data_IF_736410774759
#
_entry.id   IF_736410774759
#
_cell.length_a   1.000
_cell.length_b   1.000
_cell.length_c   1.000
_cell.angle_alpha   90.00
_cell.angle_beta   90.00
_cell.angle_gamma   90.00
#
_symmetry.space_group_name_H-M   'P 1'
#
loop_
_entity.id
_entity.type
_entity.pdbx_description
1 polymer ?
#
# COMPACT_ATOMS: atom_id res chain seq x y z
N UNK A 1 17.47 -16.58 -4.58
CA UNK A 1 16.44 -16.24 -4.61
C UNK A 1 14.81 -16.31 -5.66
N UNK A 2 14.17 -17.23 -4.94
CA UNK A 2 12.70 -17.03 -6.08
C UNK A 2 12.77 -15.87 -6.55
N UNK A 3 11.78 -15.89 -8.01
CA UNK A 3 11.32 -15.10 -8.61
C UNK A 3 10.09 -13.96 -7.87
N UNK A 4 9.24 -14.82 -7.16
CA UNK A 4 8.11 -14.34 -5.73
C UNK A 4 8.69 -13.79 -4.93
N UNK A 5 10.04 -14.10 -4.57
CA UNK A 5 10.91 -13.08 -3.48
C UNK A 5 11.46 -11.97 -3.90
N UNK A 6 11.99 -12.23 -5.25
CA UNK A 6 12.47 -10.99 -6.07
C UNK A 6 11.58 -9.75 -6.16
N UNK A 7 10.46 -10.55 -6.63
CA UNK A 7 8.88 -9.68 -6.85
C UNK A 7 8.37 -8.74 -5.36
N UNK A 8 8.42 -9.56 -4.65
CA UNK A 8 8.35 -9.19 -3.14
C UNK A 8 9.58 -7.85 -2.66
N UNK A 9 10.56 -8.41 -3.07
CA UNK A 9 11.71 -7.15 -2.74
C UNK A 9 11.60 -5.98 -3.22
N UNK A 10 11.14 -6.14 -4.49
CA UNK A 10 10.91 -4.99 -5.63
C UNK A 10 9.47 -4.39 -4.57
N UNK A 11 8.95 -5.00 -4.56
CA UNK A 11 7.87 -3.77 -3.89
C UNK A 11 7.92 -3.04 -2.62
N UNK A 12 8.50 -4.22 -1.80
CA UNK A 12 8.89 -3.50 -0.63
C UNK A 12 9.68 -2.33 -0.75
N UNK A 13 10.99 -2.14 -1.64
CA UNK A 13 11.50 -1.20 -1.37
C UNK A 13 11.10 -0.39 -2.59
N UNK A 14 9.98 -0.29 -3.52
CA UNK A 14 8.67 0.79 -3.95
C UNK A 14 8.01 1.58 -2.82
N UNK A 15 7.57 0.36 -2.03
CA UNK A 15 6.75 1.36 -1.07
C UNK A 15 7.39 2.25 0.10
N UNK A 16 8.98 1.61 0.41
CA UNK A 16 9.75 2.26 1.41
C UNK A 16 10.23 3.74 0.10
N UNK A 17 10.40 3.81 -0.60
CA UNK A 17 10.60 5.01 -1.92
C UNK A 17 9.46 5.71 -1.91
N UNK A 18 8.53 5.46 -2.13
CA UNK A 18 7.43 6.32 -1.80
C UNK A 18 6.94 7.28 -0.68
N UNK A 19 7.20 6.46 0.64
CA UNK A 19 6.83 7.05 1.55
C UNK A 19 8.13 8.03 1.70
N UNK A 20 9.36 7.67 1.62
CA UNK A 20 10.54 8.65 1.68
C UNK A 20 10.09 9.84 0.81
N UNK A 21 9.99 9.14 -0.46
CA UNK A 21 9.29 11.02 -1.67
C UNK A 21 8.48 11.83 -0.68
N UNK A 22 7.54 10.97 0.18
CA UNK A 22 6.24 11.95 1.01
C UNK A 22 6.99 12.76 1.99
N UNK A 23 8.15 12.58 2.43
CA UNK A 23 8.54 13.12 3.28
C UNK A 23 9.56 14.30 2.88
N UNK A 24 9.99 14.26 1.60
CA UNK A 24 10.69 15.15 1.50
C UNK A 24 10.00 16.58 0.75
N UNK A 25 10.55 18.23 0.23
CA UNK A 25 9.61 18.65 0.71
C UNK A 25 8.77 19.04 -1.05
N UNK A 26 9.49 18.24 -2.12
CA UNK A 26 8.59 18.14 -2.88
C UNK A 26 7.29 17.22 -2.75
N UNK A 27 7.65 15.98 -1.85
CA UNK A 27 6.53 15.32 -1.88
C UNK A 27 5.54 16.23 -0.57
N UNK A 28 6.13 16.05 0.51
CA UNK A 28 5.31 17.59 1.38
C UNK A 28 4.09 18.41 0.71
N UNK A 29 4.78 19.44 -0.56
CA UNK A 29 4.12 20.05 -1.08
C UNK A 29 3.08 18.99 -1.90
N UNK A 30 3.18 18.38 -2.59
CA UNK A 30 2.09 17.69 -3.32
C UNK A 30 1.08 16.79 -2.42
N UNK A 31 1.30 16.71 -1.35
CA UNK A 31 0.20 16.19 -0.13
C UNK A 31 -0.59 17.04 0.29
N UNK A 32 0.24 18.68 0.28
CA UNK A 32 -0.80 19.63 0.20
C UNK A 32 -1.06 20.07 -0.40
N UNK A 33 -0.58 20.42 -1.50
CA UNK A 33 -1.89 20.44 -2.45
C UNK A 33 -3.08 19.69 -3.03
N UNK A 34 -2.59 18.24 -3.01
CA UNK A 34 -3.84 17.27 -3.41
C UNK A 34 -4.86 17.61 -2.18
N UNK A 35 -4.39 18.11 -1.06
CA UNK A 35 -5.25 18.50 0.11
C UNK A 35 -6.41 19.58 0.40
N UNK A 36 -5.48 20.48 -0.13
CA UNK A 36 -5.95 21.81 -0.97
C UNK A 36 -7.40 21.71 -1.99
N UNK A 37 -7.08 20.73 -3.09
CA UNK A 37 -7.30 21.02 -3.69
C UNK A 37 -8.97 19.80 -4.04
N UNK A 38 -8.82 18.86 -3.28
CA UNK A 38 -10.02 18.19 -2.17
C UNK A 38 -10.81 19.06 -1.90
N UNK A 39 -10.49 19.88 -0.82
CA UNK A 39 -11.12 21.02 -0.24
C UNK A 39 -11.70 21.72 -1.00
N UNK A 40 -11.10 22.53 -2.06
CA UNK A 40 -11.75 23.13 -3.03
C UNK A 40 -12.97 22.91 -3.62
N UNK A 41 -12.38 21.32 -4.42
CA UNK A 41 -14.03 20.71 -4.46
C UNK A 41 -14.37 20.57 -3.96
N UNK A 42 -14.50 20.00 -2.63
CA UNK A 42 -15.35 19.63 -1.06
C UNK A 42 -16.15 20.90 -1.57
N UNK A 43 -15.60 22.07 -1.52
CA UNK A 43 -16.44 23.76 -1.11
C UNK A 43 -17.33 23.81 -2.26
N UNK A 44 -17.12 23.94 -3.69
CA UNK A 44 -17.67 24.08 -4.32
C UNK A 44 -18.55 22.78 -4.78
N UNK A 45 -18.79 21.76 -4.35
CA UNK A 45 -19.52 20.79 -4.35
C UNK A 45 -21.00 21.34 -3.24
N UNK A 46 -20.74 21.84 -2.10
CA UNK A 46 -21.47 22.48 -1.00
C UNK A 46 -22.26 23.65 -1.36
N UNK A 47 -21.76 24.50 -2.32
CA UNK A 47 -22.45 25.80 -3.02
C UNK A 47 -22.61 25.62 -5.09
N UNK A 48 -22.82 24.90 -5.23
CA UNK A 48 -22.83 24.17 -6.88
C UNK A 48 -24.76 24.27 -6.84
N UNK A 49 -25.05 24.61 -7.69
CA UNK A 49 -26.40 24.46 -8.13
C UNK A 49 -26.92 23.08 -7.90
N UNK A 50 -27.24 22.20 -7.15
CA UNK A 50 -27.59 21.37 -7.62
C UNK A 50 -28.10 20.89 -9.07
N UNK A 51 -28.77 21.80 -9.82
CA UNK A 51 -29.57 21.25 -10.87
C UNK A 51 -28.76 21.76 -12.35
N UNK A 52 -27.36 22.49 -12.23
CA UNK A 52 -26.28 22.58 -12.74
C UNK A 52 -25.44 21.00 -12.56
N UNK A 53 -26.11 19.95 -13.58
CA UNK A 53 -24.88 18.79 -13.49
C UNK A 53 -23.41 18.82 -14.51
N UNK A 54 -23.37 19.78 -15.27
CA UNK A 54 -22.02 20.32 -15.68
C UNK A 54 -20.73 20.68 -14.64
N UNK A 55 -21.44 21.60 -13.69
CA UNK A 55 -20.74 22.17 -12.63
C UNK A 55 -20.31 21.02 -11.50
N UNK A 56 -21.67 20.25 -11.54
CA UNK A 56 -21.82 19.12 -10.15
C UNK A 56 -20.47 18.04 -10.83
N UNK A 57 -20.39 17.95 -11.85
CA UNK A 57 -19.64 16.96 -12.51
C UNK A 57 -18.25 16.80 -12.72
N UNK A 58 -17.85 18.41 -12.77
CA UNK A 58 -15.97 19.34 -12.86
C UNK A 58 -16.16 19.25 -11.54
N UNK A 59 -16.61 19.98 -10.46
CA UNK A 59 -16.59 19.28 -9.45
C UNK A 59 -16.13 18.14 -8.66
N UNK A 60 -17.06 16.88 -8.94
CA UNK A 60 -16.53 14.93 -8.62
C UNK A 60 -15.38 15.02 -9.15
N UNK A 61 -15.31 15.44 -10.15
CA UNK A 61 -14.01 14.49 -11.11
C UNK A 61 -12.65 15.68 -10.76
N UNK A 62 -12.72 16.56 -10.50
CA UNK A 62 -11.75 17.30 -9.28
C UNK A 62 -11.39 16.36 -8.06
N UNK A 63 -12.41 16.43 -7.23
CA UNK A 63 -12.13 15.74 -6.26
C UNK A 63 -11.57 14.27 -6.47
N UNK A 64 -12.17 13.82 -7.13
CA UNK A 64 -11.20 12.28 -7.43
C UNK A 64 -10.52 11.97 -7.78
N UNK A 65 -10.14 12.78 -8.79
CA UNK A 65 -8.41 12.62 -9.19
C UNK A 65 -7.64 13.09 -8.21
N UNK A 66 -7.36 14.01 -7.23
CA UNK A 66 -6.72 14.26 -6.03
C UNK A 66 -6.95 13.51 -5.38
N UNK A 67 -8.03 12.60 -4.77
CA UNK A 67 -8.04 11.49 -4.15
C UNK A 67 -7.56 10.33 -4.14
N UNK A 68 -7.57 9.94 -5.51
CA UNK A 68 -6.89 9.12 -6.16
C UNK A 68 -5.94 9.14 -6.52
N UNK A 69 -4.76 9.99 -6.57
CA UNK A 69 -3.40 10.34 -6.32
C UNK A 69 -2.93 10.01 -4.95
N UNK A 70 -3.85 10.74 -3.87
CA UNK A 70 -3.66 10.32 -2.28
C UNK A 70 -3.79 9.22 -2.04
N UNK A 71 -4.83 7.79 -2.78
CA UNK A 71 -4.82 6.81 -2.31
C UNK A 71 -3.85 5.74 -2.99
N UNK A 72 -3.70 5.99 -4.31
CA UNK A 72 -2.32 5.26 -5.15
C UNK A 72 -1.21 5.34 -4.07
N UNK A 73 -0.67 6.70 -3.44
CA UNK A 73 0.69 6.38 -2.62
C UNK A 73 0.30 5.66 -1.58
N UNK A 74 -0.65 5.80 -0.58
CA UNK A 74 -1.27 5.24 0.06
C UNK A 74 -1.01 3.45 -0.22
N UNK A 75 -1.53 3.23 -1.23
CA UNK A 75 -1.87 1.70 -1.72
C UNK A 75 -0.36 1.00 -1.52
N UNK A 76 0.40 2.06 -2.44
CA UNK A 76 2.32 1.72 -2.59
C UNK A 76 2.99 1.47 -1.43
N UNK A 77 2.84 2.50 -0.45
CA UNK A 77 3.61 2.23 0.39
C UNK A 77 2.86 1.15 1.70
N UNK A 78 1.60 1.00 1.73
CA UNK A 78 0.46 -0.25 2.16
C UNK A 78 1.35 -1.74 1.80
N UNK A 79 1.31 -1.50 0.12
CA UNK A 79 1.64 -3.04 -0.35
C UNK A 79 3.01 -3.20 -0.29
N UNK A 80 4.13 -2.11 0.19
CA UNK A 80 5.50 -2.05 0.42
C UNK A 80 5.96 -2.91 2.04
N UNK A 81 4.77 -2.62 3.18
CA UNK A 81 4.52 -2.95 4.20
C UNK A 81 4.70 -4.13 4.54
N UNK A 82 3.34 -4.38 3.67
CA UNK A 82 2.99 -6.04 3.22
C UNK A 82 3.93 -6.79 2.88
N UNK A 83 4.64 -6.55 1.82
CA UNK A 83 5.98 -7.17 1.35
C UNK A 83 6.77 -7.34 2.25
N UNK A 84 7.47 -6.49 3.05
CA UNK A 84 8.45 -6.95 3.99
C UNK A 84 7.86 -7.50 5.30
N UNK A 85 7.03 -7.49 5.52
CA UNK A 85 6.50 -8.71 6.62
C UNK A 85 6.33 -9.79 6.08
N UNK A 86 6.22 -10.42 4.63
CA UNK A 86 6.19 -11.18 4.30
C UNK A 86 7.11 -11.97 4.20
N UNK A 87 8.15 -10.88 4.41
CA UNK A 87 10.14 -11.16 3.62
C UNK A 87 10.56 -11.69 4.93
N UNK A 88 9.81 -11.23 6.08
CA UNK A 88 10.51 -11.60 7.43
C UNK A 88 9.81 -12.30 8.30
N UNK A 89 9.03 -12.65 7.67
CA UNK A 89 7.93 -14.25 8.27
C UNK A 89 9.34 -15.60 7.55
N UNK A 90 9.59 -16.00 8.86
CA UNK A 90 10.34 -17.41 8.54
C UNK A 90 10.16 -18.13 7.56
N UNK A 91 10.23 -18.82 7.17
CA UNK A 91 9.82 -19.82 6.04
C UNK A 91 9.21 -21.36 7.28
N UNK A 92 8.35 -21.31 7.43
CA UNK A 92 7.87 -22.27 8.63
C UNK A 92 7.32 -23.64 7.98
N UNK A 93 8.26 -23.90 6.72
CA UNK A 93 7.97 -24.86 5.64
C UNK A 93 9.48 -25.94 6.03
N UNK A 94 9.61 -26.92 7.11
CA UNK A 94 10.59 -27.44 7.05
C UNK A 94 10.36 -28.32 8.95
N UNK A 95 8.99 -28.94 8.89
CA UNK A 95 8.86 -30.27 9.57
C UNK A 95 9.94 -31.49 9.04
N UNK A 96 10.95 -31.08 9.58
CA UNK A 96 11.90 -32.42 8.72
C UNK A 96 11.20 -33.65 9.88
N UNK A 97 11.04 -34.75 9.20
CA UNK A 97 10.71 -35.65 9.60
C UNK A 97 11.74 -36.30 10.43
N UNK A 98 11.34 -36.80 11.70
CA UNK A 98 11.97 -37.45 12.58
C UNK A 98 11.78 -38.99 12.45
N UNK A 99 12.63 -39.03 11.48
CA UNK A 99 12.72 -40.97 11.16
C UNK A 99 13.82 -41.52 12.42
N UNK A 100 12.81 -42.81 12.51
CA UNK A 100 13.60 -43.79 13.26
C UNK A 100 14.01 -43.82 14.54
N UNK A 101 13.14 -44.03 15.50
CA UNK A 101 13.97 -45.15 17.04
C UNK A 101 13.08 -46.08 16.37
N UNK A 102 13.72 -47.09 15.71
CA UNK A 102 13.95 -48.47 15.33
C UNK A 102 14.65 -48.66 16.69
N UNK A 103 14.62 -49.37 17.60
CA UNK A 103 15.66 -49.70 18.43
C UNK A 103 15.58 -49.90 19.73
N UNK A 104 15.13 -50.89 20.26
CA UNK A 104 15.38 -51.72 21.74
C UNK A 104 14.48 -51.46 22.48
N UNK A 105 13.35 -51.96 22.99
CA UNK A 105 13.56 -52.59 24.15
C UNK A 105 11.75 -53.07 24.26
N UNK A 106 12.06 -54.29 24.45
CA UNK A 106 10.91 -55.10 25.42
C UNK A 106 11.10 -56.68 25.56
N UNK A 107 12.52 -56.67 25.75
CA UNK A 107 12.55 -58.20 26.46
C UNK A 107 12.80 -58.35 27.90
N UNK A 108 11.69 -59.16 28.62
CA UNK A 108 11.37 -59.92 29.92
C UNK A 108 10.17 -60.34 29.93
#
# INVERSE_FOLDING_TARGET
MSEEQDALLELAVFGREVDHFLSTPVGLYLNQKITEEVNRAMNALRTVDPASAGAVAAAQARALVYSDIANWLRQAIAAGLQAETVLQEPDDGEQSPIASVEGDRFGT
#
